data_IF_375063923150
#
_entry.id   IF_375063923150
#
_cell.length_a   1.000
_cell.length_b   1.000
_cell.length_c   1.000
_cell.angle_alpha   90.00
_cell.angle_beta   90.00
_cell.angle_gamma   90.00
#
_symmetry.space_group_name_H-M   'P 1'
#
loop_
_entity.id
_entity.type
_entity.pdbx_description
1 polymer ?
#
# COMPACT_ATOMS: atom_id res chain seq x y z
N UNK A 1 -21.32 39.27 3.67
CA UNK A 1 -21.78 37.64 3.10
C UNK A 1 -23.57 37.45 3.95
N UNK A 2 -24.11 36.78 2.86
CA UNK A 2 -24.97 36.00 4.19
C UNK A 2 -24.91 34.65 4.54
N UNK A 3 -25.10 34.77 5.68
CA UNK A 3 -24.51 33.42 6.68
C UNK A 3 -25.60 32.68 6.60
N UNK A 4 -26.44 32.20 5.46
CA UNK A 4 -26.78 31.37 5.06
C UNK A 4 -26.35 29.92 4.82
N UNK A 5 -26.48 28.70 5.12
CA UNK A 5 -25.97 27.27 5.25
C UNK A 5 -26.69 26.76 4.20
N UNK A 6 -27.71 27.26 3.65
CA UNK A 6 -28.90 26.70 2.96
C UNK A 6 -28.60 26.68 1.06
N UNK A 7 -28.56 25.99 0.68
CA UNK A 7 -27.94 26.05 -1.19
C UNK A 7 -28.84 24.98 -1.68
N UNK A 8 -28.60 25.13 -2.90
CA UNK A 8 -29.12 23.69 -3.73
C UNK A 8 -27.96 23.70 -4.61
N UNK A 9 -28.20 22.40 -5.43
CA UNK A 9 -27.44 22.35 -6.36
C UNK A 9 -27.55 22.48 -7.80
N UNK A 10 -27.39 22.88 -8.94
CA UNK A 10 -27.76 23.88 -10.17
C UNK A 10 -27.12 23.19 -11.11
N UNK A 11 -25.51 22.87 -11.14
CA UNK A 11 -25.16 21.68 -12.12
C UNK A 11 -23.80 21.31 -11.31
N UNK A 12 -23.58 19.92 -11.51
CA UNK A 12 -22.57 19.23 -11.20
C UNK A 12 -21.50 18.58 -12.40
N UNK A 13 -20.15 18.39 -12.57
CA UNK A 13 -19.51 17.78 -13.53
C UNK A 13 -18.33 17.50 -12.81
N UNK A 14 -17.80 16.63 -13.92
CA UNK A 14 -16.35 15.82 -13.22
C UNK A 14 -15.47 16.85 -13.76
N UNK A 15 -14.26 16.76 -12.62
CA UNK A 15 -13.75 17.73 -13.00
C UNK A 15 -11.95 17.08 -12.62
N UNK A 16 -11.09 17.00 -12.85
CA UNK A 16 -9.41 16.71 -12.82
C UNK A 16 -9.67 15.54 -13.35
N UNK A 17 -9.81 15.21 -14.19
CA UNK A 17 -9.70 14.48 -15.04
C UNK A 17 -10.71 13.10 -14.11
N UNK A 18 -11.87 13.21 -13.61
CA UNK A 18 -12.55 12.28 -12.87
C UNK A 18 -12.07 12.56 -11.01
N UNK A 19 -10.82 13.18 -10.98
CA UNK A 19 -10.51 13.21 -9.30
C UNK A 19 -11.26 14.01 -8.29
N UNK A 20 -12.42 15.02 -9.26
CA UNK A 20 -13.04 15.56 -8.38
C UNK A 20 -14.43 15.82 -9.16
N UNK A 21 -15.49 16.27 -8.29
CA UNK A 21 -16.85 16.64 -8.13
C UNK A 21 -16.61 18.24 -8.77
N UNK A 22 -17.02 19.09 -9.70
CA UNK A 22 -17.42 20.39 -9.54
C UNK A 22 -18.58 20.48 -9.45
N UNK A 23 -19.32 21.29 -8.35
CA UNK A 23 -20.69 21.86 -7.92
C UNK A 23 -20.80 23.25 -8.43
N UNK A 24 -22.03 23.59 -8.79
CA UNK A 24 -22.53 24.99 -8.86
C UNK A 24 -23.63 25.40 -7.91
N UNK A 25 -23.46 25.53 -6.93
CA UNK A 25 -24.83 26.01 -6.00
C UNK A 25 -25.27 27.10 -6.10
N UNK A 26 -26.40 27.24 -5.51
CA UNK A 26 -27.19 28.28 -5.60
C UNK A 26 -27.84 28.40 -3.78
N UNK A 27 -27.36 30.08 -3.16
CA UNK A 27 -27.56 30.05 -2.14
C UNK A 27 -29.18 30.60 -2.04
N UNK A 28 -30.50 29.39 -1.49
CA UNK A 28 -31.77 30.03 -1.04
C UNK A 28 -32.24 31.35 -0.48
N UNK A 29 -31.53 31.71 0.18
CA UNK A 29 -31.83 32.62 0.91
C UNK A 29 -31.07 34.30 0.06
N UNK A 30 -30.50 33.97 -0.39
CA UNK A 30 -29.58 35.56 -0.91
C UNK A 30 -29.55 35.36 -2.74
N UNK A 31 -29.78 34.16 -2.97
CA UNK A 31 -29.52 34.08 -4.55
C UNK A 31 -28.00 33.90 -5.61
N UNK A 32 -27.39 33.96 -4.72
CA UNK A 32 -25.90 34.14 -4.79
C UNK A 32 -25.63 32.51 -5.30
N UNK A 33 -24.81 32.46 -6.55
CA UNK A 33 -24.13 31.30 -7.06
C UNK A 33 -22.27 31.60 -6.84
N UNK A 34 -21.97 30.31 -6.44
CA UNK A 34 -21.24 29.76 -6.14
C UNK A 34 -20.57 28.46 -6.23
N UNK A 35 -18.92 28.20 -6.29
CA UNK A 35 -18.92 26.96 -6.80
C UNK A 35 -18.22 25.91 -5.44
N UNK A 36 -18.38 24.74 -5.51
CA UNK A 36 -17.28 23.88 -4.77
C UNK A 36 -17.00 22.50 -5.87
N UNK A 37 -16.10 22.13 -4.54
CA UNK A 37 -15.16 20.97 -5.21
C UNK A 37 -15.35 19.78 -4.29
N UNK A 38 -15.51 19.05 -4.82
CA UNK A 38 -15.52 17.46 -3.53
C UNK A 38 -14.99 16.76 -4.40
N UNK A 39 -13.77 16.56 -3.48
CA UNK A 39 -12.61 15.66 -3.67
C UNK A 39 -12.83 14.41 -2.41
N UNK A 40 -12.61 13.73 -3.09
CA UNK A 40 -12.13 12.34 -1.75
C UNK A 40 -11.12 13.39 -0.93
N UNK A 41 -11.32 12.81 0.33
CA UNK A 41 -10.05 13.15 1.57
C UNK A 41 -9.16 11.66 1.00
N UNK A 42 -8.32 12.16 1.32
CA UNK A 42 -6.77 11.21 1.27
C UNK A 42 -6.24 11.11 2.67
N UNK A 43 -7.17 10.06 3.04
CA UNK A 43 -7.10 9.30 4.60
C UNK A 43 -5.65 9.35 4.57
N UNK A 44 -5.20 9.78 5.26
CA UNK A 44 -3.35 9.19 5.40
C UNK A 44 -3.42 7.76 5.90
N UNK A 45 -2.73 6.96 5.06
CA UNK A 45 -2.32 6.41 5.16
C UNK A 45 -1.37 5.84 6.63
N UNK A 46 -1.47 4.78 7.63
CA UNK A 46 -0.41 5.05 8.72
C UNK A 46 -0.24 3.81 9.19
N UNK A 47 1.37 3.38 9.51
CA UNK A 47 1.74 2.33 9.79
C UNK A 47 1.92 1.93 11.36
N UNK A 48 1.13 1.50 11.73
CA UNK A 48 1.66 0.81 13.38
C UNK A 48 2.31 0.00 13.48
N UNK A 49 3.59 0.40 14.41
CA UNK A 49 5.11 -0.24 14.46
C UNK A 49 4.50 -1.21 15.86
N UNK A 50 5.21 -2.06 15.82
CA UNK A 50 5.65 -2.77 17.24
C UNK A 50 5.40 -2.49 18.75
N UNK A 51 6.09 -1.31 18.80
CA UNK A 51 5.99 -0.16 19.95
C UNK A 51 4.37 0.30 19.56
N UNK A 52 3.66 0.13 19.03
CA UNK A 52 2.47 0.53 18.66
C UNK A 52 2.00 2.05 18.44
N UNK A 53 3.29 2.68 18.05
CA UNK A 53 3.76 4.12 17.24
C UNK A 53 3.09 4.12 16.27
N UNK A 54 2.35 5.17 15.56
CA UNK A 54 1.89 5.37 14.01
C UNK A 54 2.90 5.97 13.63
N UNK A 55 3.52 5.52 12.33
CA UNK A 55 4.11 6.98 11.46
C UNK A 55 3.09 6.95 10.12
N UNK A 56 3.64 7.58 9.43
CA UNK A 56 2.86 7.54 8.03
C UNK A 56 3.05 6.79 6.61
N UNK A 57 2.49 6.52 6.69
CA UNK A 57 3.30 5.52 5.00
C UNK A 57 4.16 6.12 4.50
N UNK A 58 5.26 5.03 4.01
CA UNK A 58 6.77 5.76 3.56
C UNK A 58 7.36 4.72 2.62
N UNK A 59 6.50 4.50 0.92
CA UNK A 59 6.74 3.56 0.10
C UNK A 59 8.34 3.66 -0.39
N UNK A 60 9.20 4.70 0.04
CA UNK A 60 10.57 4.55 -0.03
C UNK A 60 11.38 4.11 0.98
N UNK A 61 10.54 3.18 1.94
CA UNK A 61 10.68 2.22 3.08
C UNK A 61 10.81 0.80 2.66
N UNK A 62 9.63 0.77 1.83
CA UNK A 62 9.21 -0.19 1.27
C UNK A 62 10.20 -1.01 0.09
N UNK A 63 10.25 0.08 -0.61
CA UNK A 63 11.54 0.13 -1.74
C UNK A 63 12.87 -0.20 -1.47
N UNK A 64 13.77 0.55 -0.57
CA UNK A 64 14.87 0.42 0.09
C UNK A 64 15.27 -1.27 0.34
N UNK A 65 13.57 -2.03 1.46
CA UNK A 65 14.02 -2.79 1.52
C UNK A 65 13.93 -4.14 0.56
N UNK A 66 13.33 -3.71 -0.13
CA UNK A 66 13.15 -4.63 -1.48
C UNK A 66 14.25 -4.44 -2.44
N UNK A 67 15.45 -3.48 -2.56
CA UNK A 67 16.72 -3.20 -3.52
C UNK A 67 17.49 -4.30 -2.54
N UNK A 68 17.20 -3.85 -1.01
CA UNK A 68 18.40 -4.71 -0.01
C UNK A 68 18.01 -6.02 -0.58
N UNK A 69 17.26 -6.88 -0.28
CA UNK A 69 16.53 -7.85 -0.36
C UNK A 69 17.07 -8.63 -2.01
N UNK A 70 16.71 -7.89 -2.68
CA UNK A 70 17.12 -8.31 -4.44
C UNK A 70 18.35 -8.05 -4.91
N UNK A 71 19.18 -7.37 -4.26
CA UNK A 71 20.67 -6.84 -4.50
C UNK A 71 21.23 -8.26 -4.84
N UNK A 72 21.64 -8.33 -6.43
CA UNK A 72 22.63 -9.57 -6.94
C UNK A 72 21.37 -10.35 -7.79
N UNK A 73 20.16 -10.16 -7.53
CA UNK A 73 19.34 -11.18 -8.35
C UNK A 73 19.00 -10.21 -9.64
N UNK A 74 18.68 -11.13 -10.77
CA UNK A 74 17.54 -10.96 -11.72
C UNK A 74 16.48 -10.25 -11.75
N UNK A 75 16.44 -9.38 -10.96
CA UNK A 75 14.84 -8.95 -10.88
C UNK A 75 15.22 -7.73 -11.26
N UNK A 76 14.19 -6.83 -12.15
CA UNK A 76 14.31 -5.69 -12.54
C UNK A 76 13.49 -4.86 -11.66
N UNK A 77 14.25 -3.34 -11.67
CA UNK A 77 13.42 -2.36 -10.85
C UNK A 77 12.16 -2.48 -10.91
N UNK A 78 11.54 -2.39 -11.90
CA UNK A 78 10.26 -2.47 -12.50
C UNK A 78 9.34 -3.63 -11.63
N UNK A 79 9.86 -4.40 -11.40
CA UNK A 79 9.27 -5.44 -10.80
C UNK A 79 9.19 -5.21 -8.74
N UNK A 80 10.07 -4.35 -8.77
CA UNK A 80 10.24 -4.11 -7.15
C UNK A 80 9.38 -2.92 -7.44
N UNK A 81 9.00 -2.04 -8.08
CA UNK A 81 8.36 -0.87 -8.19
C UNK A 81 6.76 -1.54 -8.59
N UNK A 82 6.32 -2.78 -9.19
CA UNK A 82 5.10 -3.23 -9.17
C UNK A 82 4.51 -3.75 -7.72
N UNK A 83 5.83 -5.10 -7.51
CA UNK A 83 5.72 -5.39 -5.70
C UNK A 83 5.28 -4.40 -4.57
N UNK A 84 5.72 -3.18 -4.92
CA UNK A 84 5.42 -2.18 -3.73
C UNK A 84 4.20 -1.32 -3.92
N UNK A 85 4.25 -1.39 -4.88
CA UNK A 85 2.80 -0.99 -5.55
C UNK A 85 1.69 -1.83 -5.40
N UNK A 86 1.34 -2.97 -4.92
CA UNK A 86 0.32 -4.11 -4.77
C UNK A 86 0.12 -4.28 -3.16
N UNK A 87 1.66 -3.56 -2.75
CA UNK A 87 1.52 -4.01 -1.16
C UNK A 87 0.88 -2.77 -0.53
N UNK A 88 0.77 -1.39 -1.30
CA UNK A 88 0.52 -0.26 -1.09
C UNK A 88 -1.05 -0.45 -1.48
N UNK A 89 -1.27 -1.08 -2.52
CA UNK A 89 -2.82 -1.24 -2.85
C UNK A 89 -3.45 -2.44 -1.34
N UNK A 90 -2.87 -3.32 -1.40
CA UNK A 90 -3.27 -4.05 0.11
C UNK A 90 -3.71 -3.06 1.30
N UNK A 91 -2.60 -2.55 1.47
CA UNK A 91 -2.38 -1.45 2.54
C UNK A 91 -3.82 -0.14 2.80
N UNK A 92 -4.13 0.24 1.25
CA UNK A 92 -5.33 1.66 1.39
C UNK A 92 -6.25 0.71 1.62
N UNK A 93 -6.96 -1.10 1.26
CA UNK A 93 -7.81 -1.80 0.85
C UNK A 93 -8.37 -2.24 2.49
N UNK A 94 -7.17 -2.58 3.36
CA UNK A 94 -6.95 -2.84 4.84
C UNK A 94 -7.64 -1.53 5.62
N UNK A 95 -7.55 -0.69 5.05
CA UNK A 95 -8.09 0.90 6.05
C UNK A 95 -7.30 1.85 5.99
N UNK A 96 -7.27 2.77 6.77
CA UNK A 96 -6.72 4.18 7.17
C UNK A 96 -4.87 3.54 8.13
N UNK A 97 -5.13 2.29 8.77
CA UNK A 97 -4.13 2.17 9.54
C UNK A 97 -3.96 0.57 9.44
N UNK A 98 -2.54 0.20 9.06
CA UNK A 98 -2.23 -1.07 8.82
C UNK A 98 -0.81 -1.55 10.13
N UNK A 99 -0.47 -2.49 10.00
CA UNK A 99 0.92 -3.16 11.32
C UNK A 99 1.84 -3.33 10.13
N UNK A 100 2.62 -2.65 10.33
CA UNK A 100 4.25 -3.04 9.97
C UNK A 100 4.40 -4.58 10.23
N UNK A 101 3.39 -5.75 10.69
CA UNK A 101 3.56 -7.13 10.58
C UNK A 101 2.51 -7.49 9.47
N UNK A 102 1.36 -7.12 9.31
CA UNK A 102 0.71 -7.19 8.15
C UNK A 102 1.30 -6.73 6.25
N UNK A 103 2.21 -5.54 6.98
CA UNK A 103 3.12 -4.89 5.55
C UNK A 103 4.24 -6.13 5.15
N UNK A 104 4.29 -6.18 6.20
CA UNK A 104 6.19 -7.35 5.85
C UNK A 104 5.33 -8.55 5.54
N UNK A 105 4.26 -9.22 5.72
CA UNK A 105 3.64 -10.61 5.26
C UNK A 105 3.48 -10.23 3.92
N UNK A 106 3.00 -9.27 3.38
CA UNK A 106 2.39 -9.20 1.99
C UNK A 106 3.80 -8.76 1.25
N UNK A 107 4.69 -8.37 1.53
CA UNK A 107 6.01 -8.34 1.13
C UNK A 107 6.43 -9.80 0.83
N UNK A 108 6.44 -10.47 2.09
CA UNK A 108 7.17 -11.93 1.80
C UNK A 108 5.96 -12.87 0.65
N UNK A 109 4.78 -12.50 0.82
CA UNK A 109 3.71 -13.85 0.22
C UNK A 109 4.45 -13.56 -1.91
N UNK A 110 4.34 -11.97 -1.95
CA UNK A 110 5.12 -11.45 -3.01
C UNK A 110 6.60 -11.43 -3.54
N UNK A 111 7.34 -11.88 -2.73
CA UNK A 111 8.50 -12.21 -3.39
C UNK A 111 8.82 -13.87 -3.00
N UNK A 112 8.15 -14.32 -2.40
CA UNK A 112 7.98 -15.90 -2.68
C UNK A 112 7.63 -16.09 -3.93
N UNK A 113 6.76 -15.73 -4.46
CA UNK A 113 6.37 -15.79 -5.74
C UNK A 113 7.69 -15.33 -7.22
N UNK A 114 8.24 -14.08 -6.45
CA UNK A 114 8.97 -13.76 -7.04
C UNK A 114 10.50 -14.04 -7.35
N UNK A 115 11.12 -14.54 -6.02
CA UNK A 115 12.72 -15.06 -6.39
C UNK A 115 12.47 -15.68 -4.61
N UNK A 116 13.46 -17.05 -4.52
CA UNK A 116 13.55 -17.48 -3.39
C UNK A 116 14.63 -16.74 -2.22
N UNK A 117 15.56 -16.48 -3.02
CA UNK A 117 16.67 -15.87 -1.98
C UNK A 117 16.34 -14.57 -1.88
N UNK A 118 15.73 -13.69 -2.81
CA UNK A 118 15.24 -12.44 -1.86
C UNK A 118 14.31 -12.60 -0.82
N UNK A 119 13.05 -13.69 -1.16
CA UNK A 119 12.37 -13.74 0.34
C UNK A 119 13.30 -14.09 0.95
N UNK A 120 14.04 -15.21 1.14
CA UNK A 120 15.08 -15.72 2.32
C UNK A 120 15.68 -14.42 3.30
N UNK A 121 16.38 -13.54 2.21
CA UNK A 121 17.48 -12.07 2.81
C UNK A 121 16.08 -10.92 3.54
N UNK A 122 14.62 -11.08 2.79
CA UNK A 122 13.98 -10.39 3.52
C UNK A 122 13.59 -10.66 4.75
N UNK A 123 13.02 -12.15 5.07
CA UNK A 123 12.29 -12.96 5.73
C UNK A 123 13.20 -12.56 7.13
N UNK A 124 14.80 -12.97 6.81
CA UNK A 124 15.57 -12.98 8.12
C UNK A 124 15.87 -11.74 9.19
N UNK A 125 15.51 -10.55 8.05
CA UNK A 125 15.56 -9.14 8.76
C UNK A 125 14.24 -8.80 9.30
N UNK A 126 13.39 -9.12 8.69
CA UNK A 126 11.85 -9.15 9.13
C UNK A 126 11.31 -9.72 10.38
N UNK A 127 11.83 -11.20 10.23
CA UNK A 127 11.61 -12.76 11.12
C UNK A 127 12.64 -12.27 12.32
N UNK A 128 13.74 -11.89 12.18
CA UNK A 128 14.81 -11.52 13.21
C UNK A 128 15.34 -13.15 13.19
N UNK A 129 15.72 -13.46 12.60
CA UNK A 129 16.73 -14.86 11.98
C UNK A 129 18.00 -14.26 12.76
N UNK A 130 18.39 -15.34 13.62
CA UNK A 130 19.11 -14.99 14.87
C UNK A 130 20.81 -16.00 14.50
N UNK A 131 20.42 -17.69 13.89
CA UNK A 131 21.43 -18.71 13.66
C UNK A 131 21.00 -18.87 12.28
N UNK A 132 21.80 -19.55 11.34
CA UNK A 132 21.62 -20.60 9.93
C UNK A 132 20.87 -21.70 10.23
N UNK A 133 20.17 -22.00 11.64
CA UNK A 133 18.83 -22.85 11.43
C UNK A 133 17.69 -22.67 11.19
N UNK A 134 17.66 -21.02 11.19
CA UNK A 134 16.28 -20.62 10.92
C UNK A 134 16.32 -20.22 9.46
N UNK A 135 17.60 -20.17 8.68
CA UNK A 135 17.63 -20.17 7.42
C UNK A 135 16.85 -21.35 6.55
N UNK A 136 17.70 -22.59 7.16
CA UNK A 136 17.57 -23.93 7.01
C UNK A 136 15.88 -24.25 6.67
N UNK A 137 15.26 -23.87 7.98
CA UNK A 137 13.52 -24.05 8.20
C UNK A 137 13.53 -23.30 6.99
N UNK A 138 13.60 -21.95 7.19
CA UNK A 138 12.72 -21.17 5.99
C UNK A 138 12.94 -21.98 4.60
N UNK A 139 14.18 -22.10 4.30
CA UNK A 139 14.48 -22.50 3.19
C UNK A 139 13.46 -23.54 2.85
N UNK A 140 13.89 -24.76 3.77
CA UNK A 140 13.19 -25.92 4.29
C UNK A 140 11.15 -25.81 3.76
N UNK A 141 10.64 -24.75 3.97
CA UNK A 141 9.43 -24.45 3.35
C UNK A 141 9.09 -24.36 2.16
N UNK A 142 9.90 -23.23 2.02
CA UNK A 142 10.46 -23.33 -0.25
C UNK A 142 10.34 -23.96 -0.49
N UNK A 143 10.85 -25.07 -0.43
CA UNK A 143 11.16 -26.58 -1.33
C UNK A 143 10.07 -27.34 -1.57
N UNK A 144 9.45 -27.48 -0.14
CA UNK A 144 8.36 -27.82 0.56
C UNK A 144 6.86 -27.35 -1.04
N UNK A 145 6.53 -26.12 -1.03
CA UNK A 145 5.80 -25.59 -1.83
C UNK A 145 6.35 -25.57 -3.20
N UNK A 146 7.49 -26.05 -3.73
CA UNK A 146 7.93 -25.98 -4.94
C UNK A 146 7.64 -27.37 -5.78
N UNK A 147 7.63 -28.35 -5.09
CA UNK A 147 7.78 -29.82 -5.61
C UNK A 147 6.93 -29.85 -6.51
N UNK A 148 7.00 -30.48 -7.30
CA UNK A 148 6.45 -30.79 -8.91
C UNK A 148 5.36 -31.73 -8.41
N UNK A 149 3.70 -31.47 -8.52
CA UNK A 149 2.96 -32.37 -8.59
C UNK A 149 2.93 -33.67 -9.37
N UNK A 150 3.69 -35.20 -8.74
CA UNK A 150 3.62 -36.17 -9.69
C UNK A 150 2.45 -36.41 -10.56
N UNK A 151 3.15 -36.49 -12.15
CA UNK A 151 2.41 -36.78 -13.35
C UNK A 151 1.80 -37.99 -13.27
N UNK A 152 0.51 -38.39 -13.09
CA UNK A 152 -0.03 -39.35 -13.64
C UNK A 152 0.37 -40.45 -14.30
#
# INVERSE_FOLDING_TARGET
>A
MCASVDDKVVDSRLAEDGGAIRRRRECLSCGRRFTTYERLDDVPLLVVKRSGTPEPWDRAKIIAGLHAAAKNRPIADAQLEDLAARVEEEARLGGPEVTSEQVGRWVLDLLRELDDVAYLRFASVYMGFDAAADFAREAGLLTKATAPKPRP
#
